data_IF_711844670927
#
_entry.id   IF_711844670927
#
_cell.length_a   1.000
_cell.length_b   1.000
_cell.length_c   1.000
_cell.angle_alpha   90.00
_cell.angle_beta   90.00
_cell.angle_gamma   90.00
#
_symmetry.space_group_name_H-M   'P 1'
#
loop_
_entity.id
_entity.type
_entity.pdbx_description
1 polymer ?
#
# COMPACT_ATOMS: atom_id res chain seq x y z
N UNK A 1 -28.85 -30.09 34.39
CA UNK A 1 -27.85 -28.82 34.30
C UNK A 1 -28.02 -28.71 32.64
N UNK A 2 -27.56 -27.52 32.21
CA UNK A 2 -28.60 -26.92 30.65
C UNK A 2 -27.17 -27.15 30.16
N UNK A 3 -26.34 -27.17 29.08
CA UNK A 3 -25.29 -27.17 28.73
C UNK A 3 -24.98 -25.29 27.90
N UNK A 4 -24.28 -25.09 28.46
CA UNK A 4 -23.40 -23.69 27.71
C UNK A 4 -23.66 -23.86 26.81
N UNK A 5 -23.98 -23.06 25.59
CA UNK A 5 -24.05 -22.39 24.04
C UNK A 5 -22.89 -21.58 23.81
N UNK A 6 -21.71 -22.29 23.79
CA UNK A 6 -20.58 -21.26 23.08
C UNK A 6 -21.23 -20.18 21.72
N UNK A 7 -21.50 -19.26 22.12
CA UNK A 7 -21.24 -18.23 21.02
C UNK A 7 -19.82 -18.31 20.10
N UNK A 8 -19.61 -18.78 19.10
CA UNK A 8 -19.05 -18.37 18.03
C UNK A 8 -19.07 -16.81 17.93
N UNK A 9 -18.02 -16.44 18.58
CA UNK A 9 -17.17 -14.94 18.29
C UNK A 9 -16.82 -15.34 17.28
N UNK A 10 -17.23 -14.65 15.80
CA UNK A 10 -16.49 -14.49 15.07
C UNK A 10 -15.58 -12.82 14.84
N UNK A 11 -14.40 -13.42 15.35
CA UNK A 11 -12.94 -12.72 15.58
C UNK A 11 -13.08 -11.76 14.25
N UNK A 12 -13.19 -10.13 14.20
CA UNK A 12 -12.77 -9.42 13.31
C UNK A 12 -11.70 -9.05 13.11
N UNK A 13 -11.01 -9.60 12.06
CA UNK A 13 -9.77 -9.92 11.26
C UNK A 13 -9.48 -8.47 10.96
N UNK A 14 -8.83 -7.90 11.49
CA UNK A 14 -8.27 -6.33 11.26
C UNK A 14 -7.79 -6.19 9.98
N UNK A 15 -9.06 -4.96 9.00
CA UNK A 15 -8.45 -5.04 7.84
C UNK A 15 -7.55 -3.69 7.50
N UNK A 16 -6.26 -3.63 7.05
CA UNK A 16 -5.81 -1.68 6.43
C UNK A 16 -6.17 -1.97 5.37
N UNK A 17 -6.69 -0.37 4.62
CA UNK A 17 -6.37 -0.58 3.39
C UNK A 17 -4.60 0.54 2.76
N UNK A 18 -4.40 0.46 1.86
CA UNK A 18 -3.04 1.28 1.75
C UNK A 18 -3.39 2.17 0.78
N UNK A 19 -3.56 3.10 0.14
CA UNK A 19 -3.93 3.85 -0.50
C UNK A 19 -2.64 5.00 -1.17
N UNK A 20 -2.05 4.75 -2.40
CA UNK A 20 -1.08 5.13 -2.87
C UNK A 20 -1.71 6.07 -3.82
N UNK A 21 -0.78 7.38 -3.35
CA UNK A 21 -1.42 8.76 -4.17
C UNK A 21 -0.30 8.84 -5.75
N UNK A 22 -1.29 9.47 -6.61
CA UNK A 22 -0.59 9.84 -7.56
C UNK A 22 -0.76 11.25 -8.13
N UNK A 23 0.79 11.66 -8.55
CA UNK A 23 1.48 12.77 -9.05
C UNK A 23 1.22 12.90 -10.31
N UNK A 24 0.87 14.43 -10.74
CA UNK A 24 0.39 14.19 -12.39
C UNK A 24 1.73 15.81 -12.57
N UNK A 25 2.67 15.32 -13.46
CA UNK A 25 3.84 16.13 -13.92
C UNK A 25 3.39 16.41 -15.59
N UNK A 26 3.43 17.29 -15.76
CA UNK A 26 3.27 17.38 -17.86
C UNK A 26 2.75 16.53 -18.08
N UNK A 27 1.26 16.63 -17.93
CA UNK A 27 0.75 16.00 -18.69
C UNK A 27 0.79 14.02 -17.71
N UNK A 28 1.45 14.21 -18.07
CA UNK A 28 1.74 12.48 -17.18
C UNK A 28 1.77 12.20 -15.91
N UNK A 29 0.53 11.04 -15.54
CA UNK A 29 0.54 10.42 -14.17
C UNK A 29 1.45 9.55 -13.88
N UNK A 30 1.61 9.61 -12.37
CA UNK A 30 2.79 8.67 -11.90
C UNK A 30 2.72 8.16 -10.66
N UNK A 31 3.09 7.42 -10.10
CA UNK A 31 2.58 6.66 -8.82
C UNK A 31 3.66 8.10 -7.88
N UNK A 32 3.07 8.42 -6.43
CA UNK A 32 3.65 9.48 -6.05
C UNK A 32 4.87 8.87 -4.86
N UNK A 33 4.38 7.63 -4.40
CA UNK A 33 5.37 6.67 -3.87
C UNK A 33 6.45 5.61 -5.08
N UNK A 34 7.80 5.88 -4.35
CA UNK A 34 8.58 4.94 -5.33
C UNK A 34 8.27 3.46 -5.33
N UNK A 35 8.34 2.60 -6.23
CA UNK A 35 8.14 0.79 -6.36
C UNK A 35 9.31 0.39 -6.63
N UNK A 36 9.42 -0.29 -5.76
CA UNK A 36 10.81 -1.89 -5.91
C UNK A 36 10.23 -2.92 -5.92
N UNK A 37 11.07 -3.86 -6.73
CA UNK A 37 11.06 -5.37 -6.39
C UNK A 37 12.12 -5.71 -6.42
N UNK A 38 11.82 -6.55 -4.83
CA UNK A 38 13.64 -7.21 -4.00
C UNK A 38 12.84 -8.66 -4.35
N UNK A 39 14.57 -9.01 -5.01
CA UNK A 39 14.35 -10.79 -5.00
C UNK A 39 15.14 -11.55 -3.74
N UNK A 40 15.06 -12.55 -3.71
CA UNK A 40 15.04 -13.59 -3.03
C UNK A 40 16.71 -13.36 -2.61
N UNK A 41 17.69 -12.87 -3.18
CA UNK A 41 19.19 -12.37 -2.70
C UNK A 41 19.22 -11.23 -1.84
N UNK A 42 17.72 -10.15 -1.99
CA UNK A 42 17.25 -9.23 -1.24
C UNK A 42 18.23 -7.52 -1.28
N UNK A 43 18.16 -8.16 -2.74
CA UNK A 43 18.70 -6.89 -3.72
C UNK A 43 16.77 -6.06 -4.30
N UNK A 44 16.80 -4.91 -4.50
CA UNK A 44 15.81 -4.20 -4.25
C UNK A 44 16.02 -3.23 -5.83
N UNK A 45 15.22 -3.43 -6.31
CA UNK A 45 15.21 -2.72 -7.78
C UNK A 45 14.21 -1.75 -8.31
N UNK A 46 14.06 -0.36 -8.55
CA UNK A 46 13.58 0.54 -8.45
C UNK A 46 12.83 -0.02 -9.46
N UNK A 47 10.85 -0.08 -9.71
CA UNK A 47 10.63 -0.07 -11.01
C UNK A 47 10.27 1.42 -11.46
N UNK A 48 10.38 1.44 -12.93
CA UNK A 48 9.92 2.69 -13.66
C UNK A 48 8.58 2.14 -14.53
N UNK A 49 7.55 2.17 -14.16
CA UNK A 49 6.45 2.82 -14.75
C UNK A 49 6.78 3.83 -15.90
N UNK A 50 6.18 3.42 -16.84
CA UNK A 50 6.00 4.59 -18.05
C UNK A 50 4.71 5.45 -18.31
N UNK A 51 3.40 5.03 -17.30
CA UNK A 51 2.58 5.87 -17.02
C UNK A 51 2.03 5.57 -15.54
N UNK A 52 0.90 6.03 -15.28
CA UNK A 52 -0.13 5.11 -14.36
C UNK A 52 -0.21 4.24 -14.85
N UNK A 53 -0.25 2.99 -14.13
CA UNK A 53 -1.22 1.48 -14.73
C UNK A 53 -1.29 0.89 -13.60
N UNK A 54 -2.91 1.31 -12.59
CA UNK A 54 -3.00 0.24 -11.51
C UNK A 54 -3.24 -1.37 -11.62
N UNK A 55 -3.77 -1.97 -13.15
CA UNK A 55 -3.77 -3.12 -13.37
C UNK A 55 -2.72 -3.84 -13.53
N UNK A 56 -0.89 -2.65 -14.37
CA UNK A 56 0.40 -3.44 -13.71
C UNK A 56 0.26 -3.81 -12.53
N UNK A 57 0.41 -2.44 -11.93
CA UNK A 57 0.92 -2.58 -10.02
C UNK A 57 -0.03 -3.70 -9.50
N UNK A 58 -0.85 -3.71 -9.90
CA UNK A 58 -2.40 -4.86 -9.10
C UNK A 58 -1.64 -6.54 -9.34
N UNK A 59 -1.10 -6.54 -10.74
CA UNK A 59 -0.39 -7.87 -11.00
C UNK A 59 1.07 -8.09 -10.21
N UNK A 60 1.58 -6.95 -9.91
CA UNK A 60 2.69 -7.51 -9.35
C UNK A 60 2.36 -7.53 -7.76
N UNK A 61 1.22 -7.11 -6.98
CA UNK A 61 0.63 -7.36 -5.56
C UNK A 61 -0.29 -8.47 -5.30
N UNK A 62 -0.23 -9.41 -6.75
CA UNK A 62 -1.64 -10.34 -6.69
C UNK A 62 -1.27 -11.11 -5.13
N UNK A 63 -2.58 -12.33 -4.78
CA UNK A 63 -2.44 -12.92 -3.67
C UNK A 63 -1.32 -14.03 -3.62
N UNK A 64 -0.66 -13.86 -1.88
CA UNK A 64 0.42 -14.28 -1.87
C UNK A 64 1.77 -13.38 -1.79
N UNK A 65 1.97 -12.33 -2.56
CA UNK A 65 2.93 -11.39 -2.13
C UNK A 65 3.15 -10.64 -1.47
N UNK A 66 4.25 -10.40 -0.34
CA UNK A 66 4.58 -9.74 0.68
C UNK A 66 4.76 -8.15 0.28
N UNK A 67 4.32 -7.48 0.71
CA UNK A 67 4.76 -5.61 0.42
C UNK A 67 5.18 -5.08 1.39
N UNK A 68 6.44 -4.48 1.61
CA UNK A 68 6.78 -3.40 2.58
C UNK A 68 6.59 -2.34 2.34
N UNK A 69 5.78 -1.16 3.13
CA UNK A 69 5.15 0.20 3.01
C UNK A 69 6.10 1.42 4.02
N UNK A 70 6.47 1.96 3.63
CA UNK A 70 7.15 3.15 4.04
C UNK A 70 6.53 4.21 3.95
N UNK A 71 5.94 4.32 5.11
CA UNK A 71 5.37 5.85 5.16
C UNK A 71 5.86 7.00 5.71
N UNK A 72 5.38 8.43 5.41
CA UNK A 72 5.67 9.81 6.21
C UNK A 72 4.78 9.93 6.99
N UNK A 73 4.63 11.45 7.80
CA UNK A 73 3.85 11.52 8.59
C UNK A 73 3.72 13.29 7.53
N UNK A 74 3.27 13.58 6.69
CA UNK A 74 2.66 14.98 6.21
C UNK A 74 1.36 15.20 6.79
N UNK A 75 1.73 16.94 6.80
CA UNK A 75 0.81 17.83 7.16
C UNK A 75 -0.09 18.20 5.95
N UNK A 76 -1.32 17.80 6.13
CA UNK A 76 -2.07 18.49 5.29
C UNK A 76 -2.82 19.46 6.04
N UNK A 77 -3.02 20.98 5.03
CA UNK A 77 -3.89 21.61 5.51
C UNK A 77 -4.77 22.12 3.88
N UNK A 78 -6.41 21.30 4.29
CA UNK A 78 -7.42 21.33 3.06
C UNK A 78 -8.37 21.61 4.04
N UNK A 79 -9.27 22.94 3.67
CA UNK A 79 -10.39 23.60 3.57
C UNK A 79 -10.03 24.51 5.41
N UNK A 80 -9.19 24.37 5.87
CA UNK A 80 -8.97 24.85 7.51
C UNK A 80 -8.99 23.96 8.51
N UNK A 81 -8.83 22.43 7.88
CA UNK A 81 -8.57 21.45 8.85
C UNK A 81 -7.43 21.49 8.49
N UNK A 82 -6.28 21.48 9.49
CA UNK A 82 -4.87 21.08 9.66
C UNK A 82 -5.08 19.99 9.65
N UNK A 83 -4.44 18.74 9.45
CA UNK A 83 -3.91 17.83 10.33
C UNK A 83 -2.91 16.29 9.32
N UNK A 84 -2.79 15.65 10.17
CA UNK A 84 -1.36 14.79 9.71
C UNK A 84 -1.86 13.82 9.18
N UNK A 85 -1.90 13.36 8.20
CA UNK A 85 -1.96 12.23 6.85
C UNK A 85 -0.98 11.22 7.09
N UNK A 86 -1.33 10.20 7.12
CA UNK A 86 0.13 8.78 6.88
C UNK A 86 0.08 8.82 5.08
N UNK A 87 1.48 9.19 4.44
CA UNK A 87 1.64 8.95 2.97
C UNK A 87 2.66 7.87 3.04
N UNK A 88 2.08 6.94 1.71
CA UNK A 88 3.26 6.10 1.31
C UNK A 88 3.94 6.34 0.74
N UNK A 89 5.25 7.03 0.85
CA UNK A 89 6.54 6.81 -0.14
C UNK A 89 7.37 6.21 -1.09
N UNK A 90 7.45 4.57 -0.38
CA UNK A 90 8.18 3.91 -1.09
C UNK A 90 7.38 2.29 -0.87
N UNK A 91 7.51 1.27 -1.79
CA UNK A 91 6.90 0.28 -1.68
C UNK A 91 7.81 -0.69 -2.23
N UNK A 92 7.92 -1.46 -1.44
CA UNK A 92 9.01 -3.24 -1.96
C UNK A 92 8.35 -4.01 -2.34
N UNK A 93 8.16 -4.68 -3.16
CA UNK A 93 7.04 -5.95 -3.59
C UNK A 93 8.51 -7.13 -3.36
N UNK A 94 7.98 -8.15 -2.45
CA UNK A 94 8.59 -9.40 -2.68
C UNK A 94 8.23 -10.04 -3.69
N UNK A 95 9.73 -10.50 -4.57
CA UNK A 95 9.46 -11.77 -5.91
C UNK A 95 10.14 -12.85 -5.05
N UNK A 96 9.23 -13.80 -4.71
CA UNK A 96 10.15 -14.91 -4.22
C UNK A 96 10.66 -15.67 -5.52
#
# INVERSE_FOLDING_TARGET
MLPKQFSNITEAVPSGSLSISTVVNDNIARYAAEIHQKDSSGTAQKLIFSKFDATELGNLISGGIFVDAFFSLDTYDYQQNAGIRLVAKKLVIHSD
#
